data_IF_161399957255
#
_entry.id   IF_161399957255
#
_cell.length_a   1.000
_cell.length_b   1.000
_cell.length_c   1.000
_cell.angle_alpha   90.00
_cell.angle_beta   90.00
_cell.angle_gamma   90.00
#
_symmetry.space_group_name_H-M   'P 1'
#
loop_
_entity.id
_entity.type
_entity.pdbx_description
1 polymer ?
#
# COMPACT_ATOMS: atom_id res chain seq x y z
N UNK A 1 -41.05 32.15 -45.06
CA UNK A 1 -40.63 31.33 -43.93
C UNK A 1 -39.41 31.31 -44.20
N UNK A 2 -38.64 31.62 -43.31
CA UNK A 2 -37.44 32.01 -42.94
C UNK A 2 -37.23 32.25 -41.33
N UNK A 3 -37.72 31.26 -40.38
CA UNK A 3 -37.37 31.30 -39.22
C UNK A 3 -36.63 29.65 -38.43
N UNK A 4 -36.30 28.71 -39.16
CA UNK A 4 -35.82 27.31 -38.88
C UNK A 4 -34.51 26.75 -38.87
N UNK A 5 -33.50 28.07 -39.45
CA UNK A 5 -32.31 27.69 -38.92
C UNK A 5 -31.35 28.01 -38.08
N UNK A 6 -31.97 29.02 -37.03
CA UNK A 6 -31.45 29.57 -36.02
C UNK A 6 -31.25 28.61 -34.72
N UNK A 7 -32.00 28.16 -34.69
CA UNK A 7 -32.12 27.17 -33.20
C UNK A 7 -31.62 25.49 -33.70
N UNK A 8 -31.31 25.21 -35.06
CA UNK A 8 -30.50 23.96 -35.24
C UNK A 8 -28.96 24.62 -34.70
N UNK A 9 -28.30 25.94 -35.14
CA UNK A 9 -27.33 26.37 -34.96
C UNK A 9 -26.90 26.54 -33.50
N UNK A 10 -27.71 26.48 -32.59
CA UNK A 10 -27.31 27.09 -31.31
C UNK A 10 -26.98 25.44 -30.63
N UNK A 11 -28.25 24.34 -31.06
CA UNK A 11 -27.74 23.20 -30.61
C UNK A 11 -26.49 22.26 -30.93
N UNK A 12 -26.40 22.80 -32.21
CA UNK A 12 -24.91 22.02 -32.53
C UNK A 12 -23.61 22.42 -31.44
N UNK A 13 -23.63 23.83 -31.55
CA UNK A 13 -22.97 24.70 -30.88
C UNK A 13 -22.68 23.89 -29.49
N UNK A 14 -23.65 24.20 -28.47
CA UNK A 14 -23.47 23.69 -27.13
C UNK A 14 -23.20 22.08 -27.35
N UNK A 15 -23.46 21.40 -28.08
CA UNK A 15 -22.69 20.09 -27.91
C UNK A 15 -21.19 20.09 -28.25
N UNK A 16 -20.45 21.02 -28.70
CA UNK A 16 -19.07 21.31 -28.70
C UNK A 16 -18.27 21.53 -28.14
N UNK A 17 -19.38 22.37 -26.85
CA UNK A 17 -18.88 22.70 -25.63
C UNK A 17 -18.54 22.11 -24.23
N UNK A 18 -19.12 20.40 -24.56
CA UNK A 18 -18.96 19.87 -23.52
C UNK A 18 -18.27 18.90 -23.33
N UNK A 19 -16.79 18.58 -24.18
CA UNK A 19 -16.09 17.71 -24.23
C UNK A 19 -14.98 18.11 -23.24
N UNK A 20 -15.03 18.17 -21.95
CA UNK A 20 -14.45 18.32 -20.62
C UNK A 20 -13.74 16.93 -21.26
N UNK A 21 -12.29 17.03 -21.33
CA UNK A 21 -11.74 15.45 -21.19
C UNK A 21 -11.55 15.42 -19.64
N UNK A 22 -12.33 14.21 -19.48
CA UNK A 22 -12.17 14.02 -18.34
C UNK A 22 -10.80 14.05 -17.53
N UNK A 23 -10.61 14.52 -16.34
CA UNK A 23 -9.16 14.42 -16.08
C UNK A 23 -8.13 13.15 -15.97
N UNK A 24 -7.44 13.05 -16.71
CA UNK A 24 -7.00 11.58 -16.70
C UNK A 24 -6.17 10.49 -15.36
N UNK A 25 -7.21 9.76 -14.56
CA UNK A 25 -6.83 9.44 -13.63
C UNK A 25 -5.36 8.92 -14.01
N UNK A 26 -4.62 9.49 -12.92
CA UNK A 26 -3.08 9.36 -12.77
C UNK A 26 -2.56 8.20 -12.15
N UNK A 27 -1.77 7.23 -12.83
CA UNK A 27 -0.80 6.44 -12.48
C UNK A 27 -0.21 6.29 -10.94
N UNK A 28 -0.86 5.21 -10.16
CA UNK A 28 0.17 5.38 -8.62
C UNK A 28 1.25 4.10 -8.76
N UNK A 29 2.01 4.66 -8.54
CA UNK A 29 3.49 3.63 -8.14
C UNK A 29 4.09 3.71 -6.92
N UNK A 30 3.80 3.26 -6.08
CA UNK A 30 4.41 2.53 -4.62
C UNK A 30 5.42 1.93 -4.82
N UNK A 31 6.28 2.47 -3.97
CA UNK A 31 7.81 2.09 -4.39
C UNK A 31 7.82 1.29 -2.91
N UNK A 32 8.24 0.15 -2.14
CA UNK A 32 8.90 -0.05 -0.65
C UNK A 32 9.73 -1.03 -0.72
N UNK A 33 10.75 -0.34 -0.27
CA UNK A 33 12.05 -0.95 0.06
C UNK A 33 12.06 -1.80 1.02
N UNK A 34 12.61 -2.05 1.19
CA UNK A 34 12.71 -3.34 2.59
C UNK A 34 13.74 -3.33 3.19
N UNK A 35 13.78 -2.84 4.79
CA UNK A 35 14.89 -2.93 5.86
C UNK A 35 15.67 -1.43 4.82
N UNK A 36 15.73 -0.65 3.82
CA UNK A 36 16.71 0.78 3.68
C UNK A 36 15.99 1.83 4.78
N UNK A 37 17.28 2.17 5.71
CA UNK A 37 17.57 3.17 6.30
C UNK A 37 17.50 4.62 6.29
N UNK A 38 16.75 5.61 6.74
CA UNK A 38 16.49 6.84 6.33
C UNK A 38 17.63 7.42 5.96
N UNK A 39 18.78 6.95 6.08
CA UNK A 39 20.78 7.35 5.75
C UNK A 39 21.05 7.09 4.89
N UNK A 40 20.59 5.80 3.69
CA UNK A 40 20.98 4.95 2.87
C UNK A 40 20.99 4.97 1.55
N UNK A 41 20.53 6.64 1.29
CA UNK A 41 20.08 7.38 -0.04
C UNK A 41 21.09 8.50 -0.21
N UNK A 42 21.95 8.99 -1.05
CA UNK A 42 22.49 9.67 -0.96
C UNK A 42 22.06 10.71 -0.75
N UNK A 43 21.07 11.42 -1.49
CA UNK A 43 19.82 12.31 -1.64
C UNK A 43 19.35 12.80 -0.06
N UNK A 44 19.78 11.65 0.63
CA UNK A 44 19.62 11.72 3.00
C UNK A 44 20.88 11.72 3.25
N UNK A 45 22.02 11.43 3.02
CA UNK A 45 23.28 12.14 3.10
C UNK A 45 23.86 11.17 3.25
N UNK A 46 23.61 9.81 2.77
CA UNK A 46 24.93 8.96 2.90
C UNK A 46 26.08 9.85 1.85
N UNK A 47 27.16 9.16 2.41
CA UNK A 47 28.83 9.30 1.63
C UNK A 47 29.34 7.95 1.10
N UNK A 48 28.76 6.88 1.03
CA UNK A 48 29.24 5.27 0.94
C UNK A 48 28.34 4.79 -0.31
N UNK A 49 27.08 5.19 -0.34
CA UNK A 49 26.00 4.40 -0.83
C UNK A 49 25.67 5.11 -2.53
N UNK A 50 25.70 4.62 -3.53
CA UNK A 50 25.38 5.10 -4.67
C UNK A 50 23.83 5.18 -5.38
N UNK A 51 23.12 6.16 -5.33
CA UNK A 51 21.84 6.06 -5.62
C UNK A 51 21.41 6.99 -6.40
N UNK A 52 21.71 6.96 -7.91
CA UNK A 52 21.38 8.28 -8.88
C UNK A 52 20.13 8.12 -9.37
N UNK A 53 19.21 7.17 -9.44
CA UNK A 53 17.82 7.67 -9.75
C UNK A 53 17.13 7.77 -8.80
N UNK A 54 17.37 7.49 -7.62
CA UNK A 54 16.69 7.91 -6.70
C UNK A 54 16.66 9.51 -6.07
N UNK A 55 18.47 9.79 -6.35
CA UNK A 55 18.69 11.40 -5.95
C UNK A 55 17.97 12.14 -7.21
N UNK A 56 17.60 11.80 -8.56
CA UNK A 56 17.04 12.23 -9.70
C UNK A 56 15.95 12.38 -9.36
N UNK A 57 14.89 11.39 -8.76
CA UNK A 57 13.41 11.78 -8.29
C UNK A 57 14.05 12.22 -6.96
N UNK A 58 14.19 12.54 -6.10
CA UNK A 58 14.36 13.36 -5.04
C UNK A 58 14.43 14.68 -5.57
N UNK A 59 15.37 15.40 -6.72
CA UNK A 59 15.78 16.17 -7.10
C UNK A 59 14.39 16.85 -8.06
N UNK A 60 13.28 16.19 -8.82
CA UNK A 60 12.45 16.58 -9.79
C UNK A 60 11.22 16.42 -8.68
N UNK A 61 11.15 16.26 -7.72
CA UNK A 61 10.18 15.68 -6.79
C UNK A 61 9.78 15.99 -5.49
N UNK A 62 8.91 15.50 -4.45
CA UNK A 62 9.24 15.89 -2.74
C UNK A 62 9.99 15.17 -1.99
N UNK A 63 11.10 16.10 -1.17
CA UNK A 63 11.30 15.16 -0.30
C UNK A 63 11.07 15.03 1.32
N UNK A 64 10.51 14.08 1.75
CA UNK A 64 10.13 14.53 3.28
C UNK A 64 11.26 13.94 4.28
N UNK A 65 11.42 15.15 4.85
CA UNK A 65 13.17 14.68 5.92
C UNK A 65 12.42 13.89 7.49
N UNK A 66 10.97 14.29 7.44
CA UNK A 66 9.92 13.78 8.61
C UNK A 66 9.27 12.41 8.30
N UNK A 67 9.61 11.20 7.98
CA UNK A 67 8.75 10.08 7.01
C UNK A 67 8.93 8.94 8.16
N UNK A 68 7.94 7.98 8.52
CA UNK A 68 8.01 7.27 9.37
C UNK A 68 7.07 6.10 9.11
N UNK A 69 7.50 4.85 9.37
CA UNK A 69 7.28 3.82 9.54
C UNK A 69 6.25 3.63 10.39
N UNK A 70 4.79 2.97 10.64
CA UNK A 70 3.62 2.93 11.41
C UNK A 70 4.80 1.74 12.51
N UNK A 71 5.31 0.97 12.15
CA UNK A 71 6.23 -0.23 13.51
C UNK A 71 7.70 -0.31 12.85
N UNK A 72 8.88 -0.77 13.27
CA UNK A 72 9.62 -0.84 13.29
C UNK A 72 9.96 -2.20 12.43
N UNK A 73 9.28 -3.10 12.66
CA UNK A 73 9.15 -4.61 12.06
C UNK A 73 8.23 -4.16 10.59
N UNK A 74 8.90 -5.45 9.71
CA UNK A 74 8.03 -5.15 8.28
C UNK A 74 6.45 -5.85 7.69
N UNK A 75 6.36 -7.17 8.94
CA UNK A 75 4.72 -7.44 8.58
C UNK A 75 3.58 -6.22 9.55
N UNK A 76 3.84 -5.87 10.21
CA UNK A 76 2.68 -4.57 10.76
C UNK A 76 3.16 -3.38 9.55
N UNK A 77 3.94 -2.84 9.49
CA UNK A 77 4.20 -1.67 8.86
C UNK A 77 3.29 -2.26 7.36
N UNK A 78 3.57 -3.07 6.58
CA UNK A 78 2.98 -3.54 5.27
C UNK A 78 1.17 -3.68 5.50
N UNK A 79 1.18 -4.15 6.89
CA UNK A 79 -0.16 -4.20 6.74
C UNK A 79 -0.64 -2.67 6.64
N UNK A 80 -0.88 -1.65 8.06
CA UNK A 80 -0.75 -0.37 8.23
C UNK A 80 -0.69 0.19 6.39
N UNK A 81 0.10 -0.16 5.38
CA UNK A 81 0.41 0.79 4.58
C UNK A 81 -0.71 0.67 3.78
N UNK A 82 -1.04 -1.09 3.48
CA UNK A 82 -1.91 -1.49 2.98
C UNK A 82 -3.60 -1.09 3.53
N UNK A 83 -4.20 -0.59 4.84
CA UNK A 83 -5.60 -0.08 5.44
C UNK A 83 -5.89 0.65 5.63
N UNK A 84 -4.64 1.78 5.66
CA UNK A 84 -4.81 3.04 6.57
C UNK A 84 -4.33 2.79 7.99
N UNK A 85 -4.35 1.61 8.68
CA UNK A 85 -4.71 1.43 9.80
C UNK A 85 -3.25 1.66 10.95
N UNK A 86 -3.40 1.76 12.50
CA UNK A 86 -2.61 1.32 12.75
C UNK A 86 -2.46 0.13 13.65
N UNK A 87 -1.41 -0.80 13.54
CA UNK A 87 -0.65 -2.15 14.14
C UNK A 87 -1.37 -2.72 15.38
N UNK A 88 -1.58 -1.71 16.32
CA UNK A 88 -2.30 -1.95 17.08
C UNK A 88 -3.93 -2.21 17.09
N UNK A 89 -4.32 -1.67 16.08
CA UNK A 89 -5.51 -1.97 15.60
C UNK A 89 -5.71 -3.29 15.05
N UNK A 90 -4.82 -3.41 13.57
CA UNK A 90 -4.81 -4.79 13.26
C UNK A 90 -4.81 -5.98 14.23
N UNK A 91 -4.07 -5.50 15.39
CA UNK A 91 -3.42 -6.98 16.22
C UNK A 91 -2.21 -7.45 15.31
N UNK A 92 -1.74 -6.68 14.62
CA UNK A 92 -0.78 -7.81 13.97
C UNK A 92 0.30 -6.91 14.30
N UNK A 93 1.37 -6.96 15.11
CA UNK A 93 2.32 -6.20 15.63
C UNK A 93 4.09 -7.01 15.83
N UNK A 94 3.83 -8.23 14.77
CA UNK A 94 5.20 -8.81 14.69
C UNK A 94 5.38 -9.24 13.20
N UNK A 95 6.68 -9.46 13.04
CA UNK A 95 6.76 -10.27 11.67
C UNK A 95 6.12 -11.25 11.47
N UNK A 96 5.50 -12.02 11.85
CA UNK A 96 5.21 -13.38 11.95
C UNK A 96 3.89 -13.41 10.80
N UNK A 97 3.95 -12.89 9.81
CA UNK A 97 3.60 -13.02 8.36
C UNK A 97 3.94 -14.33 7.76
N UNK A 98 4.77 -14.84 8.10
CA UNK A 98 5.47 -16.15 7.42
C UNK A 98 5.43 -17.30 8.43
N UNK A 99 5.05 -17.35 9.65
CA UNK A 99 4.44 -18.56 10.75
C UNK A 99 3.80 -19.47 10.11
N UNK A 100 3.73 -20.57 10.43
CA UNK A 100 3.28 -21.86 9.37
C UNK A 100 2.05 -21.94 10.07
N UNK A 101 1.76 -21.35 11.35
CA UNK A 101 0.81 -21.17 12.41
C UNK A 101 -0.41 -20.06 11.78
N UNK A 102 -1.62 -20.48 11.83
CA UNK A 102 -2.62 -19.52 11.52
C UNK A 102 -2.80 -18.85 12.41
N UNK A 103 -3.03 -18.11 12.99
CA UNK A 103 -3.72 -17.08 14.21
C UNK A 103 -4.41 -15.76 13.84
N UNK A 104 -5.44 -15.54 13.81
CA UNK A 104 -6.81 -14.76 13.43
C UNK A 104 -6.80 -14.13 14.37
N UNK A 105 -7.22 -14.87 15.84
CA UNK A 105 -7.80 -14.05 17.42
C UNK A 105 -7.07 -14.61 18.16
N UNK A 106 -5.83 -13.95 18.47
CA UNK A 106 -4.61 -13.94 19.45
C UNK A 106 -5.73 -13.55 20.61
N UNK A 107 -5.06 -14.45 21.88
CA UNK A 107 -5.71 -14.32 22.79
C UNK A 107 -4.31 -13.85 23.75
N UNK A 108 -4.42 -12.75 24.40
CA UNK A 108 -3.38 -12.11 25.29
C UNK A 108 -3.05 -13.36 26.79
N UNK A 109 -2.42 -13.18 27.06
CA UNK A 109 -1.92 -13.63 28.39
C UNK A 109 -1.43 -13.31 29.38
N UNK A 110 -1.18 -13.62 30.70
CA UNK A 110 -0.91 -13.11 31.87
C UNK A 110 0.34 -13.76 31.96
N UNK A 111 0.82 -14.54 31.43
CA UNK A 111 2.30 -15.57 31.41
C UNK A 111 3.19 -15.05 30.53
N UNK A 112 4.52 -14.64 30.87
CA UNK A 112 5.72 -14.76 30.31
C UNK A 112 6.82 -15.95 30.75
N UNK A 113 7.69 -16.12 29.62
CA UNK A 113 8.87 -16.75 30.25
C UNK A 113 9.64 -16.05 31.31
N UNK A 114 10.08 -16.95 32.52
CA UNK A 114 10.81 -15.69 33.76
C UNK A 114 11.70 -15.04 33.66
N UNK A 115 12.52 -15.16 32.49
CA UNK A 115 13.57 -14.20 31.88
C UNK A 115 12.87 -12.95 31.36
N UNK A 116 11.73 -13.02 30.73
CA UNK A 116 11.11 -11.50 30.46
C UNK A 116 10.38 -10.70 31.19
N UNK A 117 11.01 -9.63 31.95
CA UNK A 117 10.08 -8.40 32.71
C UNK A 117 9.12 -7.98 32.49
N UNK A 118 8.80 -8.21 31.05
CA UNK A 118 7.08 -8.05 30.69
C UNK A 118 6.58 -9.29 30.02
N UNK A 119 5.15 -9.20 29.39
CA UNK A 119 4.95 -10.10 28.62
C UNK A 119 4.71 -9.40 26.74
N UNK A 120 4.64 -10.58 26.10
CA UNK A 120 4.59 -9.77 25.15
C UNK A 120 3.50 -10.26 24.01
N UNK A 121 2.48 -8.85 23.89
CA UNK A 121 1.66 -9.36 23.31
C UNK A 121 1.37 -9.72 22.33
N UNK A 122 0.03 -10.02 22.32
CA UNK A 122 -0.58 -11.49 21.41
C UNK A 122 -0.50 -11.08 20.38
N UNK A 123 -0.35 -11.81 18.91
CA UNK A 123 -0.24 -11.47 17.54
C UNK A 123 -0.72 -11.87 16.41
N UNK A 124 -1.30 -11.63 15.21
CA UNK A 124 -2.41 -12.30 14.58
C UNK A 124 -1.14 -12.79 13.75
N UNK A 125 -1.10 -13.72 12.88
CA UNK A 125 0.16 -14.10 11.73
C UNK A 125 -0.27 -13.39 10.30
N UNK A 126 -1.39 -13.29 10.31
CA UNK A 126 -1.53 -12.92 9.07
C UNK A 126 -2.88 -11.76 9.06
N UNK A 127 -3.24 -10.58 7.94
CA UNK A 127 -3.79 -9.92 7.35
C UNK A 127 -5.18 -10.72 7.31
N UNK A 128 -6.30 -10.51 7.91
CA UNK A 128 -7.71 -10.96 7.67
C UNK A 128 -8.49 -10.16 6.17
N UNK A 129 -8.65 -11.30 5.17
CA UNK A 129 -9.43 -10.38 4.44
C UNK A 129 -10.46 -9.56 3.96
N UNK A 130 -10.68 -9.61 5.37
CA UNK A 130 -11.75 -8.64 5.73
C UNK A 130 -11.35 -6.65 5.72
N UNK A 131 -10.22 -6.85 5.93
CA UNK A 131 -9.46 -5.49 6.04
C UNK A 131 -9.41 -5.04 4.57
N UNK A 132 -10.74 -3.88 4.43
CA UNK A 132 -10.40 -3.22 3.21
C UNK A 132 -8.72 -2.47 2.94
N UNK A 133 -8.13 -2.42 1.67
CA UNK A 133 -7.34 -2.62 1.21
C UNK A 133 -7.02 -1.05 0.30
N UNK A 134 -6.05 -0.11 -0.09
CA UNK A 134 -6.03 0.95 -1.08
C UNK A 134 -6.22 0.16 -2.19
N UNK A 135 -5.84 -1.14 -2.48
CA UNK A 135 -5.94 -2.15 -3.76
C UNK A 135 -7.47 -2.23 -4.03
N UNK A 136 -7.99 -2.92 -3.31
CA UNK A 136 -9.41 -2.72 -3.39
C UNK A 136 -9.99 -2.09 -3.89
N UNK A 137 -9.94 -0.63 -3.28
CA UNK A 137 -10.77 0.54 -3.41
C UNK A 137 -9.80 1.11 -4.86
N UNK A 138 -8.61 1.06 -5.16
CA UNK A 138 -8.13 1.59 -6.09
C UNK A 138 -9.22 1.18 -7.69
N UNK A 139 -8.82 -0.46 -7.53
CA UNK A 139 -9.64 -1.44 -8.38
C UNK A 139 -10.87 -1.30 -8.75
N UNK A 140 -11.87 -1.00 -7.48
CA UNK A 140 -13.21 -0.48 -7.38
C UNK A 140 -13.70 1.32 -8.19
N UNK A 141 -12.47 1.88 -8.46
CA UNK A 141 -12.72 2.56 -9.02
C UNK A 141 -12.08 2.55 -10.34
N UNK A 142 -12.12 1.65 -11.01
CA UNK A 142 -11.52 1.30 -12.63
C UNK A 142 -10.23 1.72 -12.92
N UNK A 143 -9.36 0.93 -11.64
CA UNK A 143 -7.69 1.14 -11.88
C UNK A 143 -7.39 -0.36 -12.04
N UNK A 144 -6.38 -1.10 -13.13
CA UNK A 144 -5.93 -2.00 -12.52
C UNK A 144 -4.69 -2.12 -11.72
N UNK A 145 -4.63 -3.05 -11.20
CA UNK A 145 -3.77 -3.06 -9.66
C UNK A 145 -2.99 -4.24 -10.05
N UNK A 146 -1.80 -3.73 -9.62
CA UNK A 146 -0.40 -4.80 -9.59
C UNK A 146 0.62 -5.14 -8.60
N UNK A 147 0.78 -6.40 -7.73
CA UNK A 147 1.78 -6.39 -6.87
C UNK A 147 2.92 -7.10 -6.90
N UNK A 148 3.95 -6.73 -6.84
CA UNK A 148 5.74 -7.20 -7.21
C UNK A 148 6.69 -6.97 -5.98
N UNK A 149 6.96 -8.54 -5.49
CA UNK A 149 7.95 -8.28 -4.50
C UNK A 149 7.09 -9.58 -2.88
N UNK A 150 7.81 -8.84 -1.98
CA UNK A 150 7.48 -9.80 -0.58
C UNK A 150 5.72 -8.86 -0.29
N UNK A 151 5.31 -9.88 0.43
CA UNK A 151 3.90 -10.08 0.67
C UNK A 151 4.14 -10.10 1.93
N UNK A 152 4.28 -10.86 3.27
CA UNK A 152 4.60 -11.11 4.62
C UNK A 152 3.59 -10.73 5.34
N UNK A 153 1.77 -10.88 4.59
CA UNK A 153 0.92 -10.76 5.53
C UNK A 153 0.25 -11.80 5.52
N UNK A 154 0.93 -13.00 4.74
CA UNK A 154 0.20 -14.05 4.87
C UNK A 154 0.58 -15.22 3.31
N UNK A 155 0.09 -16.75 4.24
CA UNK A 155 -0.44 -17.69 2.75
C UNK A 155 -1.69 -17.61 2.22
N UNK A 156 -2.16 -18.35 1.60
CA UNK A 156 -3.00 -18.53 1.18
C UNK A 156 -4.31 -19.36 2.29
N UNK A 157 -5.42 -18.53 2.53
CA UNK A 157 -6.34 -17.38 1.33
C UNK A 157 -5.81 -16.53 1.67
N UNK A 158 -4.42 -15.84 2.67
CA UNK A 158 -4.22 -14.72 3.04
C UNK A 158 -3.13 -13.83 1.86
N UNK A 159 -3.53 -13.80 0.62
CA UNK A 159 -2.44 -13.66 -0.74
C UNK A 159 -2.52 -12.34 -1.16
N UNK A 160 -2.25 -11.60 -1.67
CA UNK A 160 -2.28 -10.51 -2.49
C UNK A 160 -3.49 -10.37 -3.32
N UNK A 161 -3.52 -11.32 -4.27
CA UNK A 161 -5.20 -11.43 -5.18
C UNK A 161 -6.15 -11.38 -4.53
N UNK A 162 -6.72 -12.15 -3.11
CA UNK A 162 -7.86 -11.55 -2.55
C UNK A 162 -7.77 -10.30 -1.61
N UNK A 163 -6.65 -9.69 -1.76
CA UNK A 163 -6.49 -8.23 -1.38
C UNK A 163 -6.56 -7.23 -2.52
N UNK A 164 -7.43 -7.59 -3.42
CA UNK A 164 -7.01 -6.47 -4.33
C UNK A 164 -6.26 -6.27 -5.66
N UNK A 165 -5.28 -7.11 -5.91
CA UNK A 165 -4.60 -7.33 -6.64
C UNK A 165 -4.69 -8.13 -8.17
N UNK A 166 -4.59 -7.50 -8.85
CA UNK A 166 -4.89 -8.44 -10.40
C UNK A 166 -3.76 -9.48 -10.85
N UNK A 167 -3.04 -8.97 -10.92
CA UNK A 167 -1.34 -9.24 -11.51
C UNK A 167 -0.14 -9.31 -10.17
N UNK A 168 0.16 -10.59 -10.21
CA UNK A 168 1.14 -10.84 -8.73
C UNK A 168 2.17 -11.72 -9.35
N UNK A 169 3.57 -10.98 -9.41
CA UNK A 169 4.96 -11.69 -9.47
C UNK A 169 5.44 -11.78 -7.57
N UNK A 170 5.81 -12.95 -7.56
CA UNK A 170 7.06 -12.78 -6.38
C UNK A 170 5.86 -13.15 -5.22
N UNK A 171 4.69 -12.55 -4.43
CA UNK A 171 4.34 -12.52 -3.42
C UNK A 171 3.60 -13.46 -2.93
N UNK A 172 3.56 -14.89 -3.38
CA UNK A 172 3.07 -15.77 -2.93
C UNK A 172 3.97 -16.37 -2.32
N UNK A 173 5.29 -16.76 -2.33
CA UNK A 173 6.42 -17.58 -2.12
C UNK A 173 7.13 -17.01 -0.48
N UNK A 174 7.26 -15.64 -0.44
CA UNK A 174 8.35 -15.07 0.69
C UNK A 174 6.63 -14.76 1.66
N UNK A 175 5.75 -15.40 1.55
CA UNK A 175 4.91 -15.35 3.30
C UNK A 175 6.05 -16.16 3.99
#
# INVERSE_FOLDING_TARGET
MKKLNLLTGCFLLLTLLGCQQAPEQPNVIFILADDLGWKDLACFGSDYYETPNFDALAASGIKFTNAYSASPLCSPTRASILTGLEPGRLRFTTPSGHSVRVVLDPQESNRSAPHYKAGTPATRTRLPNEYLTFAEVLKEQGYATAFMGKWHLGREPYIPENQGFDVVVGGREHS
#
